data_IF_358485432864
#
_entry.id   IF_358485432864
#
_cell.length_a   1.000
_cell.length_b   1.000
_cell.length_c   1.000
_cell.angle_alpha   90.00
_cell.angle_beta   90.00
_cell.angle_gamma   90.00
#
_symmetry.space_group_name_H-M   'P 1'
#
loop_
_entity.id
_entity.type
_entity.pdbx_description
1 polymer ?
#
# COMPACT_ATOMS: atom_id res chain seq x y z
N UNK A 1 -28.37 -34.27 16.03
CA UNK A 1 -27.53 -32.71 15.45
C UNK A 1 -26.36 -32.87 15.32
N UNK A 2 -25.92 -33.15 14.08
CA UNK A 2 -24.39 -33.22 13.44
C UNK A 2 -23.36 -32.12 14.06
N UNK A 3 -22.15 -31.95 14.59
CA UNK A 3 -21.46 -31.11 15.24
C UNK A 3 -20.89 -30.35 13.88
N UNK A 4 -21.68 -28.49 13.52
CA UNK A 4 -20.85 -27.86 12.40
C UNK A 4 -19.05 -27.85 12.00
N UNK A 5 -18.66 -28.56 11.40
CA UNK A 5 -17.04 -28.67 10.83
C UNK A 5 -16.52 -27.36 10.73
N UNK A 6 -15.52 -27.09 11.40
CA UNK A 6 -14.45 -25.71 11.28
C UNK A 6 -14.35 -25.74 9.71
N UNK A 7 -14.99 -24.35 9.44
CA UNK A 7 -14.59 -23.92 7.83
C UNK A 7 -13.00 -23.52 7.97
N UNK A 8 -12.87 -24.05 6.62
CA UNK A 8 -11.14 -24.31 6.56
C UNK A 8 -10.58 -22.87 6.14
N UNK A 9 -10.43 -21.74 6.89
CA UNK A 9 -9.78 -20.38 7.12
C UNK A 9 -8.67 -20.57 5.78
N UNK A 10 -8.29 -21.23 6.18
CA UNK A 10 -6.57 -21.33 4.81
C UNK A 10 -7.26 -21.23 3.19
N UNK A 11 -7.84 -21.23 2.95
CA UNK A 11 -9.15 -21.97 1.34
C UNK A 11 -9.45 -20.59 1.25
N UNK A 12 -10.24 -19.73 2.09
CA UNK A 12 -10.46 -18.12 2.19
C UNK A 12 -9.62 -17.19 1.75
N UNK A 13 -8.91 -17.21 2.57
CA UNK A 13 -7.94 -16.07 2.54
C UNK A 13 -6.77 -16.46 1.46
N UNK A 14 -6.49 -17.74 0.66
CA UNK A 14 -5.55 -18.08 -0.46
C UNK A 14 -6.58 -17.46 -1.69
N UNK A 15 -8.01 -17.95 -1.46
CA UNK A 15 -9.17 -17.29 -2.70
C UNK A 15 -9.18 -15.94 -2.87
N UNK A 16 -8.80 -14.80 -1.69
CA UNK A 16 -9.21 -13.58 -1.39
C UNK A 16 -7.61 -12.88 -1.70
N UNK A 17 -6.47 -14.01 -1.76
CA UNK A 17 -5.50 -13.37 -2.22
C UNK A 17 -5.44 -13.12 -4.07
N UNK A 18 -5.77 -14.37 -4.37
CA UNK A 18 -6.08 -14.64 -6.18
C UNK A 18 -6.65 -13.16 -6.75
N UNK A 19 -7.30 -12.37 -6.07
CA UNK A 19 -7.18 -11.23 -6.97
C UNK A 19 -6.03 -10.26 -7.33
N UNK A 20 -4.91 -10.39 -6.66
CA UNK A 20 -3.93 -9.44 -7.30
C UNK A 20 -3.57 -10.22 -8.07
N UNK A 21 -3.50 -10.72 -9.09
CA UNK A 21 -3.15 -11.71 -10.35
C UNK A 21 -3.66 -10.33 -11.36
N UNK A 22 -4.78 -9.47 -11.13
CA UNK A 22 -5.32 -8.64 -11.98
C UNK A 22 -4.87 -7.37 -11.73
N UNK A 23 -3.90 -6.76 -11.30
CA UNK A 23 -3.21 -5.87 -10.31
C UNK A 23 -1.73 -5.80 -10.37
N UNK A 24 -1.03 -4.41 -11.05
CA UNK A 24 -0.06 -4.01 -11.12
C UNK A 24 -0.09 -3.14 -9.56
N UNK A 25 1.42 -3.91 -8.73
CA UNK A 25 1.70 -3.64 -7.17
C UNK A 25 2.53 -2.70 -7.10
N UNK A 26 2.25 -1.29 -6.88
CA UNK A 26 3.22 -0.22 -6.52
C UNK A 26 3.74 -0.50 -4.52
N UNK A 27 4.86 -1.06 -4.11
CA UNK A 27 4.55 -0.44 -3.19
C UNK A 27 5.68 1.01 -3.04
N UNK A 28 4.73 2.12 -2.64
CA UNK A 28 5.80 3.49 -1.41
C UNK A 28 6.48 3.30 -0.14
N UNK A 29 7.54 3.54 -0.31
CA UNK A 29 8.38 3.33 0.53
C UNK A 29 8.51 5.05 1.41
N UNK A 30 8.56 5.27 2.64
CA UNK A 30 8.77 6.12 3.35
C UNK A 30 10.38 6.10 3.38
N UNK A 31 11.17 6.82 3.03
CA UNK A 31 12.60 7.07 3.11
C UNK A 31 12.59 8.29 3.76
N UNK A 32 12.13 8.99 4.84
CA UNK A 32 12.11 10.54 4.94
C UNK A 32 12.58 10.47 6.72
N UNK A 33 13.52 11.21 7.14
CA UNK A 33 14.45 11.07 8.31
C UNK A 33 13.33 10.85 9.31
N UNK A 34 12.65 10.65 9.50
CA UNK A 34 11.89 9.92 10.52
C UNK A 34 11.47 8.87 10.69
N UNK A 35 12.18 8.23 9.72
CA UNK A 35 12.07 6.33 9.75
C UNK A 35 13.36 5.73 10.50
N UNK A 36 14.43 6.89 10.66
CA UNK A 36 15.48 6.32 11.79
C UNK A 36 15.32 6.08 12.95
N UNK A 37 14.10 7.08 13.62
CA UNK A 37 13.73 6.87 14.98
C UNK A 37 13.30 5.06 15.16
N UNK A 38 13.73 5.13 16.72
CA UNK A 38 13.38 3.55 17.46
C UNK A 38 12.32 3.59 18.11
N UNK A 39 11.35 4.60 18.78
CA UNK A 39 10.25 4.86 19.07
C UNK A 39 10.04 3.49 20.57
N UNK A 40 11.26 3.31 21.42
CA UNK A 40 11.42 2.66 21.96
C UNK A 40 10.99 1.29 22.23
N UNK A 41 11.73 1.10 20.46
CA UNK A 41 12.17 -0.84 20.39
C UNK A 41 13.45 -0.83 19.59
N UNK A 42 13.64 -1.74 19.97
CA UNK A 42 15.41 -2.14 19.49
C UNK A 42 15.50 -1.86 17.91
N UNK A 43 14.39 -1.54 16.93
CA UNK A 43 15.21 -1.73 15.73
C UNK A 43 14.39 -0.25 15.28
N UNK A 44 15.09 0.21 14.08
CA UNK A 44 14.53 1.91 13.97
C UNK A 44 12.71 0.99 12.84
N UNK A 45 12.07 2.47 12.55
CA UNK A 45 10.99 2.16 11.88
C UNK A 45 10.82 1.89 10.62
N UNK A 46 12.18 2.61 9.69
CA UNK A 46 13.13 1.82 8.37
C UNK A 46 12.86 0.71 8.55
N UNK A 47 13.83 -0.35 9.86
CA UNK A 47 14.31 -1.67 9.60
C UNK A 47 12.40 -2.43 9.67
N UNK A 48 12.02 -2.25 10.93
CA UNK A 48 10.26 -2.46 10.43
C UNK A 48 9.59 -2.23 9.26
N UNK A 49 9.74 -1.06 8.58
CA UNK A 49 8.89 -1.01 7.42
C UNK A 49 10.01 -2.00 6.34
N UNK A 50 11.37 -2.06 6.19
CA UNK A 50 11.72 -3.26 5.59
C UNK A 50 11.10 -4.41 5.86
N UNK A 51 10.72 -4.90 6.60
CA UNK A 51 10.43 -6.18 7.22
C UNK A 51 9.23 -6.78 6.93
N UNK A 52 8.37 -5.63 6.96
CA UNK A 52 6.69 -5.33 6.36
C UNK A 52 7.52 -5.49 5.06
N UNK A 53 7.70 -4.82 4.25
CA UNK A 53 7.86 -4.68 2.59
C UNK A 53 8.51 -5.97 2.49
N UNK A 54 9.65 -6.54 3.01
CA UNK A 54 9.67 -7.94 2.24
C UNK A 54 8.58 -8.94 2.77
N UNK A 55 8.06 -9.14 3.56
CA UNK A 55 6.61 -10.17 3.78
C UNK A 55 5.84 -9.84 2.77
N UNK A 56 5.44 -8.84 2.50
CA UNK A 56 4.71 -8.21 1.81
C UNK A 56 4.60 -8.38 -0.17
N UNK A 57 6.19 -7.98 0.12
CA UNK A 57 6.71 -8.62 -1.47
C UNK A 57 6.52 -9.79 -1.82
N UNK A 58 7.16 -10.38 -1.11
CA UNK A 58 6.99 -12.17 -1.47
C UNK A 58 5.96 -12.86 -1.32
N UNK A 59 4.69 -12.19 -1.10
CA UNK A 59 3.14 -12.63 -0.91
C UNK A 59 3.10 -12.44 -2.59
N UNK A 60 3.13 -10.60 -2.37
CA UNK A 60 2.78 -10.45 -4.06
C UNK A 60 2.90 -10.82 -5.10
N UNK A 61 3.92 -11.29 -5.05
CA UNK A 61 4.86 -11.40 -6.11
C UNK A 61 4.60 -13.25 -6.53
N UNK A 62 3.81 -13.79 -5.83
CA UNK A 62 3.35 -15.47 -5.82
C UNK A 62 1.76 -15.17 -7.14
N UNK A 63 1.21 -14.33 -7.55
CA UNK A 63 0.28 -13.22 -8.00
C UNK A 63 0.66 -12.42 -9.18
N UNK A 64 1.63 -11.59 -8.91
CA UNK A 64 2.07 -10.75 -9.75
C UNK A 64 3.27 -11.12 -10.65
N UNK A 65 2.99 -11.28 -11.58
CA UNK A 65 4.18 -12.18 -12.48
C UNK A 65 5.03 -11.12 -13.46
N UNK A 66 4.72 -10.13 -13.51
CA UNK A 66 5.33 -9.18 -14.79
C UNK A 66 6.04 -8.15 -13.44
N UNK A 67 5.90 -8.25 -11.84
CA UNK A 67 7.02 -7.91 -11.06
C UNK A 67 6.49 -7.30 -10.28
N UNK A 68 6.89 -6.34 -9.15
CA UNK A 68 6.54 -5.71 -8.58
C UNK A 68 7.48 -4.18 -8.23
N UNK A 69 6.97 -3.07 -8.52
CA UNK A 69 7.40 -1.89 -8.26
C UNK A 69 8.04 -1.41 -7.30
N UNK A 70 8.85 -0.87 -6.52
CA UNK A 70 8.92 -0.15 -5.50
C UNK A 70 9.40 1.24 -5.65
N UNK A 71 8.75 1.85 -4.95
CA UNK A 71 9.34 3.25 -5.16
C UNK A 71 9.38 4.18 -3.86
N UNK A 72 10.16 5.26 -3.87
CA UNK A 72 10.71 5.74 -2.43
C UNK A 72 10.21 7.26 -2.77
N UNK A 73 9.67 8.10 -1.36
CA UNK A 73 9.31 9.53 -1.47
C UNK A 73 10.27 10.25 -1.64
N UNK A 74 11.62 9.96 -1.33
CA UNK A 74 12.90 10.80 -1.38
C UNK A 74 13.65 10.14 -2.33
N UNK A 75 14.24 9.09 -2.68
CA UNK A 75 15.26 8.12 -3.38
C UNK A 75 14.59 7.72 -4.39
N UNK A 76 15.40 7.98 -5.49
CA UNK A 76 15.26 7.54 -7.26
C UNK A 76 15.94 6.08 -7.58
N UNK A 77 16.18 5.59 -6.66
CA UNK A 77 16.99 3.89 -6.84
C UNK A 77 15.61 2.75 -7.05
N UNK A 78 14.19 3.87 -6.97
CA UNK A 78 12.91 2.95 -7.23
C UNK A 78 13.12 2.32 -8.51
N UNK A 79 12.44 0.76 -8.36
CA UNK A 79 12.71 0.02 -9.33
C UNK A 79 11.58 -1.31 -9.33
N UNK A 80 10.96 -2.04 -10.63
CA UNK A 80 10.69 -3.38 -10.78
C UNK A 80 11.28 -4.20 -10.27
N UNK A 81 10.83 -5.26 -8.83
CA UNK A 81 11.77 -6.11 -9.02
C UNK A 81 11.01 -7.53 -9.20
N UNK A 82 11.85 -8.56 -9.56
CA UNK A 82 11.29 -9.71 -9.50
C UNK A 82 11.87 -11.28 -8.58
N UNK A 83 12.85 -10.36 -8.00
CA UNK A 83 13.15 -11.85 -6.64
C UNK A 83 13.19 -11.11 -5.49
N UNK A 84 13.44 -11.70 -4.79
CA UNK A 84 13.57 -11.28 -3.12
C UNK A 84 15.25 -10.89 -2.97
N UNK A 85 16.41 -11.49 -3.69
CA UNK A 85 17.87 -10.65 -4.41
C UNK A 85 17.52 -9.49 -4.51
N UNK A 86 16.42 -9.33 -5.30
CA UNK A 86 16.41 -7.62 -5.77
C UNK A 86 15.72 -6.54 -4.81
N UNK A 87 15.09 -6.96 -3.70
CA UNK A 87 14.53 -6.32 -2.93
C UNK A 87 15.88 -6.37 -1.89
N UNK A 88 16.60 -7.41 -1.75
CA UNK A 88 17.73 -7.49 -0.69
C UNK A 88 18.81 -6.44 -1.01
N UNK A 89 19.05 -5.95 -2.44
CA UNK A 89 19.52 -5.31 -3.15
C UNK A 89 19.30 -3.66 -2.59
N UNK A 90 17.73 -3.65 -3.14
CA UNK A 90 17.68 -2.12 -3.46
C UNK A 90 17.69 -1.87 -1.51
N UNK A 91 17.65 -2.52 -0.49
CA UNK A 91 17.89 -2.25 0.74
C UNK A 91 18.86 -1.61 1.31
N UNK A 92 19.89 -2.10 0.90
CA UNK A 92 21.29 -1.42 0.71
C UNK A 92 21.77 -0.33 0.10
N UNK A 93 20.73 0.12 -1.08
CA UNK A 93 21.23 1.20 -1.04
C UNK A 93 20.31 2.76 -0.75
N UNK A 94 19.42 2.18 -0.31
CA UNK A 94 18.10 3.62 0.44
C UNK A 94 18.60 3.66 1.35
N UNK A 95 18.82 5.11 2.47
CA UNK A 95 18.75 5.31 3.49
C UNK A 95 17.69 6.27 3.98
N UNK A 96 16.55 6.41 5.41
CA UNK A 96 16.06 7.81 5.50
C UNK A 96 16.64 8.80 5.31
N UNK A 97 16.51 9.92 4.76
CA UNK A 97 16.61 11.14 4.92
C UNK A 97 15.13 12.29 4.29
N UNK A 98 15.76 13.38 4.53
CA UNK A 98 14.92 14.44 4.06
C UNK A 98 12.99 14.49 4.44
N UNK A 99 12.30 14.84 3.59
CA UNK A 99 10.88 15.28 4.72
C UNK A 99 10.22 13.98 3.82
N UNK A 100 8.55 14.23 4.15
CA UNK A 100 7.50 12.97 3.76
C UNK A 100 7.24 13.97 2.47
N UNK A 101 7.19 13.78 1.68
CA UNK A 101 6.54 14.10 0.33
C UNK A 101 5.46 13.03 -0.26
N UNK A 102 4.48 12.71 0.50
CA UNK A 102 3.67 11.65 0.40
C UNK A 102 2.31 12.13 -1.10
N UNK A 103 1.97 13.28 -0.48
CA UNK A 103 1.40 13.69 -1.64
C UNK A 103 1.68 14.04 -3.00
N UNK A 104 2.87 14.16 -3.13
CA UNK A 104 3.45 14.45 -4.17
C UNK A 104 3.87 13.03 -5.13
N UNK A 105 4.49 12.01 -4.44
CA UNK A 105 5.02 10.53 -5.14
C UNK A 105 3.50 10.21 -5.37
N UNK A 106 1.98 10.40 -4.27
CA UNK A 106 0.97 9.79 -5.12
C UNK A 106 0.78 10.42 -6.20
N UNK A 107 0.89 11.90 -6.17
CA UNK A 107 -0.02 12.25 -7.45
C UNK A 107 1.01 12.15 -8.43
N UNK A 108 2.04 11.58 -8.37
CA UNK A 108 3.05 11.43 -9.66
C UNK A 108 2.40 10.26 -10.04
N UNK A 109 2.21 8.91 -9.19
CA UNK A 109 1.58 7.82 -9.61
C UNK A 109 0.56 7.72 -9.76
N UNK A 110 -0.34 7.95 -9.29
CA UNK A 110 -2.46 7.96 -9.30
C UNK A 110 -1.91 9.09 -11.14
N UNK A 111 -1.59 10.06 -11.30
CA UNK A 111 -1.14 10.84 -12.66
C UNK A 111 -0.87 9.79 -13.68
N UNK A 112 -0.09 8.80 -13.46
CA UNK A 112 0.75 8.26 -14.28
C UNK A 112 -0.24 7.10 -14.85
N UNK A 113 -1.18 6.59 -13.70
CA UNK A 113 -2.08 5.58 -13.98
C UNK A 113 -3.11 5.85 -14.66
N UNK A 114 -3.83 7.15 -14.31
CA UNK A 114 -5.12 7.40 -15.07
C UNK A 114 -4.26 8.46 -16.01
N UNK A 115 -3.79 8.79 -16.78
CA UNK A 115 -2.85 9.22 -18.13
C UNK A 115 -2.59 7.47 -19.17
N UNK A 116 -2.23 6.67 -18.69
CA UNK A 116 -2.23 4.99 -19.26
C UNK A 116 -3.78 4.94 -19.36
N UNK A 117 -4.41 4.94 -18.64
CA UNK A 117 -6.19 4.80 -18.79
C UNK A 117 -6.36 5.36 -19.59
N UNK A 118 -6.40 6.57 -19.96
CA UNK A 118 -6.35 7.18 -21.21
C UNK A 118 -6.05 6.90 -22.30
N UNK A 119 -5.32 6.65 -22.46
CA UNK A 119 -4.46 6.54 -23.89
C UNK A 119 -3.50 5.06 -24.24
N UNK A 120 -3.62 4.15 -23.06
CA UNK A 120 -2.84 2.53 -23.44
C UNK A 120 -3.81 1.80 -24.04
N UNK A 121 -3.64 1.21 -25.19
CA UNK A 121 -4.47 -0.11 -25.59
C UNK A 121 -3.69 -1.38 -26.01
N UNK A 122 -4.32 -2.56 -25.19
CA UNK A 122 -5.19 -2.63 -24.44
C UNK A 122 -5.06 -1.66 -23.15
N UNK A 123 -6.17 -1.54 -22.64
CA UNK A 123 -6.51 -0.71 -20.96
C UNK A 123 -5.10 -1.36 -20.44
N UNK A 124 -4.73 -0.36 -19.36
CA UNK A 124 -3.50 -0.94 -18.00
C UNK A 124 -4.08 -2.57 -17.45
N UNK A 125 -3.68 -2.97 -16.81
CA UNK A 125 -3.97 -3.51 -15.22
C UNK A 125 -4.21 -2.61 -14.44
N UNK A 126 -5.30 -3.11 -13.29
CA UNK A 126 -5.79 -2.68 -12.08
C UNK A 126 -4.34 -2.46 -11.17
N UNK A 127 -4.59 -1.39 -10.51
CA UNK A 127 -3.30 -0.53 -9.53
C UNK A 127 -3.61 -0.53 -8.06
N UNK A 128 -2.70 -1.32 -7.62
CA UNK A 128 -2.86 -1.50 -5.93
C UNK A 128 -1.36 -0.65 -5.54
N UNK A 129 -1.68 0.58 -4.56
CA UNK A 129 -0.51 1.33 -4.04
C UNK A 129 -0.36 0.84 -2.71
N UNK A 130 0.76 0.23 -2.02
CA UNK A 130 0.66 0.27 -0.73
C UNK A 130 2.41 1.05 -0.25
N UNK A 131 1.32 2.25 0.06
CA UNK A 131 2.31 3.43 1.05
C UNK A 131 2.32 2.79 2.64
N UNK A 132 4.26 2.29 2.57
CA UNK A 132 4.30 2.16 4.14
C UNK A 132 5.20 3.06 4.33
N UNK A 133 4.74 4.12 5.69
CA UNK A 133 5.15 5.11 6.63
C UNK A 133 4.77 5.65 7.54
N UNK A 134 5.81 5.93 8.38
CA UNK A 134 5.63 6.31 9.89
C UNK A 134 5.02 7.66 10.67
N UNK A 135 4.77 8.38 9.72
CA UNK A 135 4.65 9.60 9.90
C UNK A 135 3.78 10.53 9.08
N UNK A 136 3.37 11.36 9.87
CA UNK A 136 2.59 12.78 8.90
C UNK A 136 2.89 13.13 7.57
N UNK A 137 2.22 12.81 6.65
CA UNK A 137 2.88 13.88 5.32
C UNK A 137 3.24 15.23 5.35
N UNK A 138 4.47 15.82 5.11
CA UNK A 138 4.85 17.40 5.13
C UNK A 138 3.77 17.77 4.33
N UNK A 139 2.86 17.58 3.18
CA UNK A 139 2.24 18.22 2.11
C UNK A 139 1.07 17.16 2.11
N UNK A 140 0.84 17.28 3.67
CA UNK A 140 -0.69 16.39 3.73
C UNK A 140 -1.95 17.00 2.98
N UNK A 141 -2.19 18.51 2.54
CA UNK A 141 -3.52 19.14 2.10
C UNK A 141 -3.08 18.47 0.60
N UNK A 142 -1.87 18.22 -0.22
CA UNK A 142 -1.87 17.50 -1.10
C UNK A 142 -2.14 16.19 -1.36
N UNK A 143 -1.94 15.62 -0.44
CA UNK A 143 -2.38 13.87 -0.09
C UNK A 143 -3.99 13.62 -0.47
N UNK A 144 -4.68 14.77 0.18
CA UNK A 144 -6.00 15.08 0.24
C UNK A 144 -6.97 15.49 -1.19
N UNK A 145 -5.96 16.31 -1.74
CA UNK A 145 -6.09 16.62 -3.23
C UNK A 145 -6.27 15.67 -4.05
N UNK A 146 -5.26 15.09 -4.01
CA UNK A 146 -4.84 14.09 -5.37
C UNK A 146 -5.44 12.63 -4.99
N UNK A 147 -5.98 12.55 -3.66
CA UNK A 147 -6.89 10.71 -3.49
C UNK A 147 -8.48 11.66 -4.05
N UNK A 148 -8.99 12.65 -3.64
CA UNK A 148 -10.40 13.50 -4.09
C UNK A 148 -9.96 12.98 -5.55
N UNK A 149 -9.30 14.41 -6.16
CA UNK A 149 -9.37 14.19 -7.69
C UNK A 149 -9.46 12.75 -8.63
N UNK A 150 -7.96 11.86 -7.91
CA UNK A 150 -8.06 10.37 -8.62
C UNK A 150 -9.85 9.59 -8.65
N UNK A 151 -10.12 9.80 -7.45
CA UNK A 151 -11.52 9.61 -7.40
C UNK A 151 -12.76 9.97 -8.25
N UNK A 152 -12.48 11.23 -8.37
CA UNK A 152 -13.58 11.38 -8.78
C UNK A 152 -13.27 11.10 -10.38
N UNK A 153 -11.70 11.52 -11.44
CA UNK A 153 -11.64 10.89 -12.16
C UNK A 153 -11.88 9.32 -12.61
N UNK A 154 -11.73 8.75 -11.82
CA UNK A 154 -12.00 7.21 -11.80
C UNK A 154 -13.38 7.08 -11.60
N UNK A 155 -14.36 7.99 -11.20
CA UNK A 155 -15.56 7.77 -11.34
C UNK A 155 -16.34 8.31 -12.38
N UNK A 156 -15.84 9.20 -12.91
CA UNK A 156 -16.26 9.88 -14.04
C UNK A 156 -16.16 9.23 -15.34
N UNK A 157 -14.90 8.64 -15.25
CA UNK A 157 -14.41 8.00 -16.98
C UNK A 157 -15.20 6.00 -16.47
N UNK A 158 -16.38 6.34 -15.73
CA UNK A 158 -16.75 4.86 -15.31
C UNK A 158 -15.61 3.63 -15.33
N UNK A 159 -14.79 4.05 -14.31
CA UNK A 159 -13.60 2.50 -14.18
C UNK A 159 -14.68 1.67 -13.50
N UNK A 160 -13.82 0.59 -13.09
CA UNK A 160 -14.15 -0.81 -12.56
C UNK A 160 -14.27 -0.16 -10.73
N UNK A 161 -14.81 0.22 -9.77
CA UNK A 161 -14.71 0.29 -8.64
C UNK A 161 -13.15 -0.30 -7.88
N UNK A 162 -12.63 -1.18 -7.95
CA UNK A 162 -11.37 -1.49 -7.67
C UNK A 162 -10.22 -1.39 -8.72
N UNK A 163 -10.40 -0.30 -9.67
CA UNK A 163 -9.72 0.02 -10.90
C UNK A 163 -8.37 0.48 -10.17
N UNK A 164 -8.01 1.10 -8.73
CA UNK A 164 -6.99 2.40 -8.29
C UNK A 164 -7.35 1.88 -6.60
N UNK A 165 -6.23 0.86 -5.66
CA UNK A 165 -6.81 1.28 -4.39
C UNK A 165 -5.11 1.49 -3.66
N UNK A 166 -5.14 2.40 -2.49
CA UNK A 166 -3.96 2.84 -1.71
C UNK A 166 -4.13 2.50 -0.37
N UNK A 167 -3.30 1.16 -0.16
CA UNK A 167 -3.17 0.70 1.44
C UNK A 167 -2.17 1.26 1.85
N UNK A 168 -2.51 2.36 3.14
CA UNK A 168 -1.81 2.98 4.07
C UNK A 168 -1.47 1.41 5.28
N UNK A 169 -0.27 1.25 5.34
CA UNK A 169 0.57 0.49 6.11
C UNK A 169 1.19 1.84 7.01
N UNK A 170 0.55 1.80 8.23
CA UNK A 170 1.70 2.94 9.25
C UNK A 170 2.38 1.91 9.65
N UNK A 171 3.50 2.81 10.00
CA UNK A 171 4.61 2.33 10.79
C UNK A 171 4.81 2.48 11.98
N UNK A 172 5.13 2.32 13.33
CA UNK A 172 5.23 2.66 14.72
C UNK A 172 3.45 3.79 15.23
N UNK A 173 3.70 4.37 16.00
CA UNK A 173 2.64 4.61 16.98
C UNK A 173 2.65 6.06 16.47
N UNK A 174 2.76 6.75 16.13
CA UNK A 174 2.38 8.32 15.81
C UNK A 174 0.82 8.59 15.77
N UNK A 175 0.60 9.55 17.18
CA UNK A 175 -0.87 9.39 17.20
C UNK A 175 -1.49 10.73 15.76
N UNK A 176 -0.67 11.46 15.14
CA UNK A 176 -1.23 12.17 14.14
C UNK A 176 -1.32 12.10 13.32
N UNK A 177 -0.84 10.62 12.55
CA UNK A 177 -0.41 10.11 11.40
C UNK A 177 -1.34 8.85 11.83
N UNK A 178 -2.05 8.21 12.75
CA UNK A 178 -3.10 7.20 13.18
C UNK A 178 -4.47 8.01 12.78
N UNK A 179 -4.30 9.56 13.16
CA UNK A 179 -5.92 10.29 12.98
C UNK A 179 -5.90 10.87 11.14
N UNK A 180 -4.50 10.89 10.79
CA UNK A 180 -4.45 11.86 9.22
C UNK A 180 -4.96 10.45 8.24
N UNK A 181 -4.40 9.38 8.78
CA UNK A 181 -4.57 8.07 7.69
C UNK A 181 -5.99 7.27 8.29
N UNK A 182 -7.10 7.71 8.95
CA UNK A 182 -8.30 7.60 9.56
C UNK A 182 -8.87 8.11 8.93
N UNK A 183 -8.71 9.88 8.93
CA UNK A 183 -9.50 10.37 7.94
C UNK A 183 -9.37 9.93 6.41
N UNK A 184 -8.15 9.70 5.78
CA UNK A 184 -8.11 9.56 4.90
C UNK A 184 -9.11 8.04 4.27
N UNK A 185 -9.30 7.02 5.05
CA UNK A 185 -10.42 6.30 4.89
C UNK A 185 -11.44 6.78 5.21
N UNK A 186 -12.17 7.55 5.77
CA UNK A 186 -13.47 7.66 6.18
C UNK A 186 -13.97 9.03 5.23
N UNK A 187 -13.02 9.66 4.23
CA UNK A 187 -13.31 11.16 4.01
C UNK A 187 -13.94 10.99 2.24
N UNK A 188 -14.16 9.74 1.77
CA UNK A 188 -14.43 10.22 0.35
C UNK A 188 -15.67 9.58 -0.46
N UNK A 189 -16.57 10.31 -0.22
CA UNK A 189 -18.02 9.59 -0.48
C UNK A 189 -18.21 9.15 -2.12
N UNK A 190 -17.31 9.47 -2.79
CA UNK A 190 -18.27 9.39 -4.27
C UNK A 190 -17.59 8.07 -4.59
N UNK A 191 -16.45 7.49 -4.34
CA UNK A 191 -15.65 5.95 -4.70
C UNK A 191 -14.42 6.26 -3.44
N UNK A 192 -14.87 5.26 -2.51
CA UNK A 192 -13.68 4.52 -1.45
C UNK A 192 -12.71 3.96 -2.36
N UNK A 193 -11.12 4.22 -2.82
CA UNK A 193 -10.07 3.96 -2.91
C UNK A 193 -8.85 4.15 -1.70
N UNK A 194 -9.37 4.18 -0.26
CA UNK A 194 -8.01 4.05 0.60
C UNK A 194 -8.55 3.17 1.68
N UNK A 195 -7.34 2.06 2.26
CA UNK A 195 -7.68 1.60 3.42
C UNK A 195 -6.40 2.02 4.24
N UNK A 196 -6.18 1.49 5.50
CA UNK A 196 -5.23 1.69 6.43
C UNK A 196 -5.41 0.20 7.29
N UNK A 197 -3.95 0.17 7.49
CA UNK A 197 -3.48 -0.95 8.65
C UNK A 197 -2.37 -0.55 9.53
N UNK A 198 -2.64 -0.54 10.67
CA UNK A 198 -1.37 -0.31 11.75
C UNK A 198 -0.51 -0.99 12.15
N UNK A 199 0.61 -1.20 12.07
CA UNK A 199 1.81 -1.92 12.58
C UNK A 199 2.54 -1.58 13.36
N UNK A 200 2.89 -2.35 14.88
CA UNK A 200 2.72 -1.88 15.96
C UNK A 200 4.37 -2.72 15.98
N UNK A 201 4.76 -3.31 15.35
CA UNK A 201 6.29 -3.82 15.08
C UNK A 201 6.61 -4.97 15.88
N UNK A 202 5.01 -5.89 15.57
CA UNK A 202 5.07 -7.62 16.57
C UNK A 202 4.71 -8.05 14.79
N UNK A 203 5.31 -9.34 14.72
CA UNK A 203 5.13 -10.38 13.09
C UNK A 203 3.57 -9.99 12.70
N UNK A 204 3.88 -9.44 11.65
CA UNK A 204 2.68 -9.72 10.62
C UNK A 204 1.61 -10.43 10.95
N UNK A 205 0.72 -10.51 11.77
CA UNK A 205 -0.72 -12.10 11.12
C UNK A 205 -0.72 -11.98 9.57
N UNK A 206 -1.62 -13.37 9.76
CA UNK A 206 -2.04 -13.64 8.54
C UNK A 206 -3.37 -12.82 7.92
N UNK A 207 -4.32 -12.08 8.82
CA UNK A 207 -5.26 -11.33 8.36
C UNK A 207 -4.85 -10.23 8.24
N UNK A 208 -3.72 -9.48 8.87
CA UNK A 208 -2.79 -8.07 8.66
C UNK A 208 -1.87 -8.26 7.42
N UNK A 209 -1.82 -9.47 7.08
CA UNK A 209 -1.48 -9.83 5.47
C UNK A 209 -2.15 -9.68 4.55
N UNK A 210 -3.40 -10.59 4.62
CA UNK A 210 -4.54 -10.45 3.83
C UNK A 210 -5.17 -8.74 3.57
N UNK A 211 -5.16 -7.95 4.77
CA UNK A 211 -5.69 -7.06 4.53
C UNK A 211 -4.83 -5.30 4.08
N UNK A 212 -3.35 -6.13 4.01
CA UNK A 212 -2.46 -5.10 3.66
C UNK A 212 -1.98 -5.47 1.91
N UNK A 213 -2.31 -6.52 1.64
CA UNK A 213 -2.58 -7.02 -0.06
C UNK A 213 -3.70 -6.56 -0.33
N UNK A 214 -4.66 -6.75 0.04
CA UNK A 214 -6.60 -6.53 -0.57
C UNK A 214 -7.32 -6.07 0.03
N UNK A 215 -6.98 -5.33 1.28
CA UNK A 215 -7.93 -4.10 1.93
C UNK A 215 -8.97 -2.72 1.25
N UNK A 216 -7.84 -2.37 0.63
CA UNK A 216 -7.89 -1.40 -0.27
C UNK A 216 -8.88 -1.54 -2.10
N UNK A 217 -8.68 -3.15 -2.23
CA UNK A 217 -9.16 -3.71 -3.68
C UNK A 217 -10.34 -3.73 -3.50
N UNK A 218 -10.73 -4.92 -2.17
CA UNK A 218 -11.75 -5.45 -1.45
C UNK A 218 -12.78 -5.27 -0.30
N UNK A 219 -13.62 -4.57 -0.59
CA UNK A 219 -15.06 -4.15 0.29
C UNK A 219 -14.90 -4.91 1.24
N UNK A 220 -15.37 -6.59 1.28
CA UNK A 220 -15.50 -7.43 2.31
C UNK A 220 -14.99 -7.42 2.98
N UNK A 221 -13.32 -7.67 2.97
CA UNK A 221 -11.91 -7.70 3.51
C UNK A 221 -11.94 -6.51 4.90
N UNK A 222 -12.13 -5.43 3.65
CA UNK A 222 -12.02 -3.50 4.36
C UNK A 222 -12.90 -3.74 5.75
N UNK A 223 -14.55 -4.42 5.42
CA UNK A 223 -15.28 -4.64 6.38
C UNK A 223 -15.37 -5.03 7.41
N UNK A 224 -14.36 -6.14 7.53
CA UNK A 224 -13.65 -6.39 8.71
C UNK A 224 -12.88 -5.74 9.40
N UNK A 225 -13.20 -4.89 10.28
CA UNK A 225 -12.44 -3.54 10.88
C UNK A 225 -12.16 -4.35 12.33
#
# INVERSE_FOLDING_TARGET
MSPAQPRNSKSSSEDVLQYLVNYDVIILMDDSGSMSLFNGSSKSLWDRAMEVMQKVTEVAMKYDTDGIEIQFLNSNEGRTVKSMEDVRSLFKQVKPSCMTPLGKRLDEICGAHLDKLKTSQPPPKRCLIIAITDGEPTDAPRVKSTIQRTANELHESRTPLTQLGIQFVQIGNCVAATKFLKELDDEFEKRDIVDTVPYDGVDLTPEQMVKILVGAINRRVDNEK
#
